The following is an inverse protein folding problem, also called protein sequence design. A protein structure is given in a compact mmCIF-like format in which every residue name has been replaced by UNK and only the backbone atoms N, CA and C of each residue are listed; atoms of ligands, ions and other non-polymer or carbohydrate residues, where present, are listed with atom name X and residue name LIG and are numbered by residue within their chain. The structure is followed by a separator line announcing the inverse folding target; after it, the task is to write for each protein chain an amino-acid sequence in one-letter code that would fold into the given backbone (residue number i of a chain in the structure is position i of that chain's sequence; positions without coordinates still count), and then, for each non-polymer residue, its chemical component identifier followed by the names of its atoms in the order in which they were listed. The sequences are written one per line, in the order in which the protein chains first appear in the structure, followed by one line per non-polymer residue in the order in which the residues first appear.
data_IF_468711888326
#
_entry.id   IF_468711888326
#
_cell.length_a   1.000
_cell.length_b   1.000
_cell.length_c   1.000
_cell.angle_alpha   90.00
_cell.angle_beta   90.00
_cell.angle_gamma   90.00
#
_symmetry.space_group_name_H-M   'P 1'
#
loop_
_entity.id
_entity.type
_entity.pdbx_description
1 polymer ?
#
# COMPACT_ATOMS: atom_id res chain seq x y z
N UNK A 1 -6.85 10.45 3.48
CA UNK A 1 -7.49 9.68 2.49
C UNK A 1 -6.80 8.35 2.27
N UNK A 2 -7.70 7.88 1.72
CA UNK A 2 -7.76 6.17 1.80
C UNK A 2 -7.07 5.55 0.50
N UNK A 3 -5.99 4.92 0.79
CA UNK A 3 -5.66 4.48 -0.99
C UNK A 3 -6.69 3.54 -1.85
N UNK A 4 -7.41 2.97 -1.31
CA UNK A 4 -8.71 2.58 -1.70
C UNK A 4 -9.60 3.32 -2.56
N UNK A 5 -10.02 4.95 -2.10
CA UNK A 5 -10.82 5.76 -2.45
C UNK A 5 -9.89 6.18 -3.53
N UNK A 6 -8.49 6.27 -3.19
CA UNK A 6 -7.94 7.08 -4.98
C UNK A 6 -7.22 5.87 -5.55
N UNK A 7 -7.68 4.41 -5.51
CA UNK A 7 -7.47 3.73 -6.64
C UNK A 7 -8.91 3.67 -7.48
N UNK A 8 -9.94 3.94 -6.50
CA UNK A 8 -11.88 3.88 -7.06
C UNK A 8 -11.30 5.63 -8.48
N UNK A 9 -10.99 6.40 -7.55
CA UNK A 9 -11.14 7.80 -8.34
C UNK A 9 -10.36 7.77 -9.46
N UNK A 10 -9.10 7.40 -9.26
CA UNK A 10 -7.93 7.02 -10.36
C UNK A 10 -8.61 6.28 -11.52
N UNK A 11 -9.60 4.95 -11.19
CA UNK A 11 -9.99 4.20 -12.19
C UNK A 11 -11.42 4.71 -13.21
N UNK A 12 -11.72 5.70 -12.24
CA UNK A 12 -13.20 6.25 -12.71
C UNK A 12 -12.35 7.21 -13.96
N UNK A 13 -11.24 8.19 -13.50
CA UNK A 13 -11.40 9.17 -14.23
C UNK A 13 -10.54 8.98 -15.85
N UNK A 14 -10.17 7.34 -15.98
CA UNK A 14 -9.53 7.14 -17.03
C UNK A 14 -10.73 6.28 -17.52
N UNK A 15 -11.69 6.13 -16.91
CA UNK A 15 -12.69 5.71 -17.80
C UNK A 15 -12.50 3.94 -17.84
N UNK A 16 -12.05 3.28 -17.04
CA UNK A 16 -11.25 2.07 -17.08
C UNK A 16 -12.68 1.46 -16.37
N UNK A 17 -13.27 0.32 -16.75
CA UNK A 17 -14.14 -0.60 -15.93
C UNK A 17 -13.74 -0.68 -14.86
N UNK A 18 -12.83 -1.35 -14.46
CA UNK A 18 -12.53 -2.20 -13.57
C UNK A 18 -11.66 -1.45 -12.64
N UNK A 19 -11.43 -1.66 -11.10
CA UNK A 19 -10.71 -1.10 -10.21
C UNK A 19 -9.17 -2.17 -10.16
N UNK A 20 -7.94 -2.16 -10.32
CA UNK A 20 -7.46 -3.38 -10.07
C UNK A 20 -6.17 -3.15 -9.24
N UNK A 21 -5.02 -4.12 -8.83
CA UNK A 21 -4.28 -3.70 -7.93
C UNK A 21 -3.21 -2.64 -8.77
N UNK A 22 -2.76 -2.77 -9.85
CA UNK A 22 -2.19 -1.23 -10.49
C UNK A 22 -2.86 -0.11 -9.78
N UNK A 23 -3.73 0.13 -10.10
CA UNK A 23 -4.61 1.54 -9.51
C UNK A 23 -4.07 1.73 -8.28
N UNK A 24 -4.29 0.72 -7.50
CA UNK A 24 -4.41 0.60 -5.96
C UNK A 24 -2.57 0.95 -5.70
N UNK A 25 -1.51 -0.03 -6.08
CA UNK A 25 -0.15 0.45 -6.11
C UNK A 25 -0.18 2.12 -6.91
N UNK A 26 -0.17 2.34 -8.08
CA UNK A 26 -0.37 4.02 -7.73
C UNK A 26 -0.74 4.85 -7.14
N UNK A 27 -1.67 5.01 -6.16
CA UNK A 27 -2.74 5.22 -5.19
C UNK A 27 -1.77 5.29 -4.38
N UNK A 28 -1.19 3.85 -3.61
CA UNK A 28 -0.22 3.93 -2.51
C UNK A 28 1.40 5.15 -2.70
N UNK A 29 1.38 4.76 -3.81
CA UNK A 29 3.31 5.34 -4.06
C UNK A 29 2.64 6.71 -4.28
N UNK A 30 1.98 7.45 -4.32
CA UNK A 30 1.41 8.85 -4.36
C UNK A 30 1.37 9.63 -2.96
N UNK A 31 0.86 8.59 -2.18
CA UNK A 31 0.45 9.09 -0.66
C UNK A 31 2.16 9.83 -0.40
N UNK A 32 2.43 11.21 0.07
CA UNK A 32 3.35 12.17 0.57
C UNK A 32 3.60 11.84 2.32
N UNK A 33 2.40 11.41 2.91
CA UNK A 33 2.97 11.24 3.90
C UNK A 33 2.33 9.32 4.72
N UNK A 34 3.21 9.12 5.60
CA UNK A 34 2.83 7.49 5.77
C UNK A 34 3.69 6.80 5.82
N UNK A 35 4.07 5.07 5.57
CA UNK A 35 4.87 4.52 5.67
C UNK A 35 5.11 4.01 3.91
N UNK A 36 4.65 4.09 3.28
CA UNK A 36 4.87 3.71 2.25
C UNK A 36 5.90 3.44 1.36
N UNK A 37 6.16 5.25 1.29
CA UNK A 37 7.48 5.33 0.56
C UNK A 37 8.68 4.98 1.41
N UNK A 38 8.96 4.89 2.81
CA UNK A 38 10.11 4.76 3.52
C UNK A 38 10.34 3.56 3.02
N UNK A 39 9.08 2.83 3.12
CA UNK A 39 9.28 1.23 3.59
C UNK A 39 9.75 0.64 1.66
N UNK A 40 9.32 1.63 0.62
CA UNK A 40 9.89 0.61 -0.47
C UNK A 40 11.00 1.42 -0.87
N UNK A 41 11.93 2.25 -0.47
CA UNK A 41 12.94 2.48 -0.22
C UNK A 41 13.73 1.31 0.58
N UNK A 42 13.55 1.50 1.56
CA UNK A 42 13.80 0.54 2.65
C UNK A 42 14.17 -1.04 1.82
N UNK A 43 13.26 -1.17 0.85
CA UNK A 43 13.29 -2.87 0.07
C UNK A 43 14.10 -2.79 -0.74
N UNK A 44 14.93 -1.48 -0.84
CA UNK A 44 15.96 -0.89 -2.09
C UNK A 44 15.07 -0.77 -3.79
N UNK A 45 13.97 -0.27 -3.58
CA UNK A 45 13.46 -0.07 -4.42
C UNK A 45 13.04 1.28 -4.59
N UNK A 46 12.95 1.76 -6.10
CA UNK A 46 12.72 2.77 -6.47
C UNK A 46 11.09 3.39 -6.62
N UNK A 47 10.87 4.00 -5.98
CA UNK A 47 9.30 4.43 -6.11
C UNK A 47 9.05 5.27 -6.74
N UNK A 48 9.91 5.86 -7.64
CA UNK A 48 9.35 6.62 -8.59
C UNK A 48 9.46 5.71 -10.23
N UNK A 49 10.16 4.50 -10.25
CA UNK A 49 10.85 3.35 -11.49
C UNK A 49 8.96 2.48 -10.83
N UNK A 50 8.57 2.36 -9.92
CA UNK A 50 7.77 1.42 -9.60
C UNK A 50 6.20 2.11 -9.55
N UNK A 51 6.24 3.37 -9.60
CA UNK A 51 4.51 4.43 -9.62
C UNK A 51 4.68 4.09 -11.01
N UNK A 52 5.83 4.49 -12.19
CA UNK A 52 5.94 4.97 -13.62
C UNK A 52 5.11 3.02 -13.72
N UNK A 53 5.86 2.08 -13.09
CA UNK A 53 5.71 1.03 -13.84
C UNK A 53 4.10 0.64 -13.91
N UNK A 54 3.19 1.11 -12.50
CA UNK A 54 1.77 0.75 -12.21
C UNK A 54 0.94 1.64 -13.74
N UNK A 55 1.72 3.27 -13.43
CA UNK A 55 1.04 4.13 -14.55
C UNK A 55 0.76 3.93 -15.74
N UNK A 56 1.86 3.26 -16.28
CA UNK A 56 1.69 2.19 -17.51
C UNK A 56 0.75 1.00 -17.66
N UNK A 57 1.23 0.66 -16.68
CA UNK A 57 -0.11 -1.02 -16.75
C UNK A 57 -1.80 -0.37 -17.04
N UNK A 58 -2.05 0.73 -15.60
CA UNK A 58 -2.92 1.45 -15.84
C UNK A 58 -3.42 1.71 -17.42
N UNK A 59 -2.63 2.56 -17.84
CA UNK A 59 -2.39 3.35 -19.26
C UNK A 59 -3.35 2.39 -20.30
N UNK A 60 -2.44 1.12 -20.22
CA UNK A 60 -2.22 -0.02 -21.04
C UNK A 60 -4.05 -0.89 -20.82
N UNK A 61 -5.01 -0.65 -19.72
CA UNK A 61 -6.17 -1.27 -19.34
C UNK A 61 -7.71 -0.16 -20.80
N UNK A 62 -8.51 -1.34 -20.52
CA UNK A 62 -8.97 -1.04 -21.33
C UNK A 62 -10.00 0.35 -21.31
N UNK A 63 -11.04 0.98 -21.81
CA UNK A 63 -11.21 1.93 -21.40
C UNK A 63 -13.11 1.38 -21.87
N UNK A 64 -14.07 1.93 -20.92
CA UNK A 64 -15.71 1.51 -21.52
C UNK A 64 -16.26 3.02 -20.78
N UNK A 65 -16.71 3.95 -21.94
CA UNK A 65 -17.61 5.10 -21.38
C UNK A 65 -19.23 4.65 -21.24
N UNK A 66 -19.57 5.06 -20.14
CA UNK A 66 -21.01 5.11 -20.16
C UNK A 66 -21.36 3.81 -19.16
N UNK A 67 -20.46 2.95 -18.77
CA UNK A 67 -20.69 1.97 -17.96
C UNK A 67 -19.85 2.51 -16.46
N UNK A 68 -20.46 1.82 -15.58
CA UNK A 68 -19.87 1.50 -14.16
C UNK A 68 -18.68 0.97 -13.59
N UNK A 69 -17.84 1.48 -13.03
CA UNK A 69 -16.55 1.23 -12.66
C UNK A 69 -16.63 0.54 -11.69
N UNK A 70 -16.53 -0.82 -11.42
CA UNK A 70 -16.03 -1.76 -10.40
C UNK A 70 -14.89 -2.35 -9.68
N UNK A 71 -14.85 -2.91 -8.81
CA UNK A 71 -13.91 -3.99 -8.22
C UNK A 71 -13.57 -5.43 -9.50
N UNK A 72 -12.07 -4.50 -9.61
CA UNK A 72 -12.19 -5.85 -10.41
C UNK A 72 -11.54 -7.34 -9.90
N UNK A 73 -12.13 -8.89 -9.91
CA UNK A 73 -11.75 -9.90 -9.21
C UNK A 73 -10.32 -9.69 -8.68
N UNK A 74 -9.47 -9.73 -9.14
CA UNK A 74 -7.81 -9.53 -8.92
C UNK A 74 -7.88 -8.61 -7.68
N UNK A 75 -8.48 -7.32 -7.42
CA UNK A 75 -8.78 -6.21 -6.50
C UNK A 75 -8.92 -7.01 -5.27
N UNK A 76 -10.28 -6.86 -5.63
CA UNK A 76 -11.57 -8.26 -4.41
C UNK A 76 -10.41 -9.07 -3.89
N UNK A 77 -9.21 -9.92 -4.65
CA UNK A 77 -9.02 -11.15 -3.64
C UNK A 77 -7.81 -10.37 -2.69
N UNK A 78 -7.27 -9.46 -3.80
CA UNK A 78 -6.09 -8.55 -2.56
C UNK A 78 -6.82 -7.93 -1.57
N UNK A 79 -7.76 -7.25 -1.85
CA UNK A 79 -8.47 -6.53 -0.47
C UNK A 79 -8.56 -7.43 0.80
N UNK A 80 -8.84 -9.12 0.47
CA UNK A 80 -9.24 -10.43 1.08
C UNK A 80 -8.33 -10.80 1.69
N UNK A 81 -7.12 -10.84 1.11
CA UNK A 81 -5.63 -11.08 1.55
C UNK A 81 -5.20 -10.76 2.65
N UNK A 82 -5.44 -8.89 2.28
CA UNK A 82 -5.06 -8.10 3.32
C UNK A 82 -6.46 -8.19 4.08
N UNK A 83 -6.74 -8.58 4.92
CA UNK A 83 -7.65 -8.59 5.73
C UNK A 83 -7.18 -9.82 6.54
N UNK A 84 -7.00 -10.76 6.04
CA UNK A 84 -6.40 -12.02 6.36
C UNK A 84 -5.26 -11.35 7.12
N UNK A 85 -4.05 -10.78 6.44
CA UNK A 85 -2.96 -10.28 6.51
C UNK A 85 -3.16 -9.38 8.05
N UNK A 86 -4.31 -8.73 8.20
CA UNK A 86 -4.43 -7.95 9.17
C UNK A 86 -4.41 -8.34 10.38
N UNK A 87 -4.98 -9.43 10.17
CA UNK A 87 -5.84 -10.77 11.50
C UNK A 87 -4.57 -11.36 12.05
N UNK A 88 -3.78 -11.99 11.29
CA UNK A 88 -2.20 -12.32 11.51
C UNK A 88 -1.26 -11.51 12.11
N UNK A 89 -0.97 -10.74 11.60
CA UNK A 89 -0.10 -9.37 12.38
C UNK A 89 -0.99 -9.08 13.61
N UNK A 90 -2.12 -9.36 14.08
CA UNK A 90 -3.13 -8.76 15.36
C UNK A 90 -3.16 -7.13 15.57
N UNK A 91 -3.45 -6.86 14.36
CA UNK A 91 -3.28 -5.38 13.74
C UNK A 91 -5.06 -4.85 14.19
N UNK A 92 -5.35 -3.96 14.37
CA UNK A 92 -7.20 -3.52 14.42
C UNK A 92 -7.56 -3.37 13.56
N UNK A 93 -6.92 -2.17 12.80
CA UNK A 93 -7.27 -1.30 11.01
C UNK A 93 -6.22 -2.14 10.30
N UNK A 94 -7.25 -2.80 9.06
CA UNK A 94 -6.53 -2.71 7.78
C UNK A 94 -5.40 -0.69 7.52
N UNK A 95 -4.56 -0.90 7.05
CA UNK A 95 -3.93 -0.01 6.35
C UNK A 95 -2.88 -0.20 5.51
N UNK A 96 -1.83 0.88 5.35
CA UNK A 96 -1.45 0.40 3.53
C UNK A 96 -0.26 -0.70 3.66
N UNK A 97 0.24 -0.97 5.22
CA UNK A 97 1.27 -1.59 4.96
C UNK A 97 0.48 -3.07 4.71
N UNK A 98 -0.69 -3.33 4.82
CA UNK A 98 -1.10 -4.91 4.71
C UNK A 98 -1.83 -4.99 3.15
N UNK A 99 -2.05 -3.61 2.81
CA UNK A 99 -2.13 -3.60 1.48
C UNK A 99 -0.88 -4.16 0.66
N UNK A 100 0.31 -3.33 1.18
CA UNK A 100 1.60 -3.70 0.26
C UNK A 100 2.27 -5.35 0.84
N UNK A 101 1.96 -5.90 1.52
CA UNK A 101 2.27 -7.01 2.02
C UNK A 101 1.19 -8.04 0.70
N UNK A 102 0.13 -7.52 0.69
CA UNK A 102 -0.96 -8.14 -0.43
C UNK A 102 -0.73 -8.55 -1.54
N UNK A 103 -0.29 -6.86 -1.97
CA UNK A 103 0.50 -6.91 -3.42
C UNK A 103 2.08 -7.54 -3.06
N UNK A 104 2.61 -7.79 -2.57
CA UNK A 104 3.92 -8.67 -2.85
C UNK A 104 3.20 -10.37 -2.92
N UNK A 105 2.69 -10.59 -2.18
CA UNK A 105 1.80 -11.84 -2.22
C UNK A 105 1.48 -12.49 -3.60
N UNK A 106 0.89 -11.15 -4.31
CA UNK A 106 -0.28 -11.44 -5.19
C UNK A 106 0.79 -11.30 -6.58
N UNK A 107 1.69 -10.71 -6.50
CA UNK A 107 2.97 -10.41 -6.75
C UNK A 107 3.72 -12.03 -7.77
N UNK A 108 3.74 -12.70 -6.70
CA UNK A 108 4.72 -14.00 -7.08
C UNK A 108 3.64 -15.18 -7.40
N UNK A 109 2.23 -14.90 -7.34
CA UNK A 109 1.33 -15.89 -7.84
C UNK A 109 0.72 -15.09 -9.00
N UNK A 110 1.46 -14.20 -9.94
CA UNK A 110 1.14 -13.57 -11.05
C UNK A 110 1.34 -14.86 -12.25
N UNK A 111 0.61 -15.25 -13.05
CA UNK A 111 1.08 -16.01 -13.97
C UNK A 111 1.93 -14.98 -15.26
N UNK A 112 2.77 -15.75 -15.99
CA UNK A 112 3.83 -15.06 -16.47
C UNK A 112 4.95 -14.26 -15.68
N UNK A 113 5.08 -14.51 -14.14
CA UNK A 113 5.98 -13.78 -13.73
C UNK A 113 6.37 -12.57 -13.46
N UNK A 114 5.41 -11.61 -13.92
CA UNK A 114 5.64 -9.85 -14.23
C UNK A 114 5.55 -9.69 -12.45
N UNK A 115 6.21 -9.31 -11.86
CA UNK A 115 5.95 -8.59 -10.73
C UNK A 115 6.46 -6.75 -10.84
N UNK A 116 5.56 -6.23 -9.92
CA UNK A 116 5.12 -4.94 -9.43
C UNK A 116 6.48 -4.60 -9.05
N UNK A 117 6.24 -4.97 -7.89
CA UNK A 117 7.59 -5.16 -6.86
C UNK A 117 8.99 -5.61 -6.63
N UNK A 118 9.08 -6.13 -8.24
CA UNK A 118 10.41 -7.26 -8.21
C UNK A 118 10.87 -8.06 -7.15
N UNK A 119 11.84 -8.60 -7.06
CA UNK A 119 12.29 -9.53 -6.92
C UNK A 119 11.66 -9.89 -5.15
N UNK A 120 10.68 -8.85 -4.63
CA UNK A 120 10.81 -8.41 -2.89
C UNK A 120 9.87 -9.19 -2.59
N UNK A 121 10.32 -10.24 -1.64
CA UNK A 121 9.34 -11.37 -1.30
C UNK A 121 8.34 -10.56 0.14
N UNK A 122 7.91 -12.06 0.80
CA UNK A 122 6.89 -11.19 1.96
C UNK A 122 7.91 -10.99 2.84
N UNK A 123 9.02 -11.87 3.29
CA UNK A 123 9.71 -11.44 4.66
C UNK A 123 10.58 -10.77 4.11
N UNK A 124 11.14 -10.20 2.99
CA UNK A 124 11.53 -8.87 2.99
C UNK A 124 11.00 -7.73 3.68
N UNK A 125 9.48 -7.68 2.93
CA UNK A 125 8.61 -6.50 3.67
C UNK A 125 8.46 -6.90 5.34
N UNK A 126 8.25 -7.79 5.73
CA UNK A 126 7.82 -8.15 7.12
C UNK A 126 9.11 -7.42 7.76
N UNK A 127 10.62 -8.09 7.31
CA UNK A 127 11.52 -7.12 8.05
C UNK A 127 12.03 -5.65 8.19
N UNK A 128 11.49 -5.28 6.81
CA UNK A 128 11.37 -3.66 6.58
C UNK A 128 10.45 -2.89 7.47
N UNK A 129 9.10 -3.47 7.49
CA UNK A 129 8.04 -3.43 8.12
C UNK A 129 8.45 -3.39 9.87
N UNK A 130 8.75 -3.80 10.30
CA UNK A 130 9.52 -3.76 11.62
C UNK A 130 10.70 -3.15 12.16
N UNK A 131 11.33 -2.63 10.89
CA UNK A 131 13.01 -1.52 10.97
C UNK A 131 11.41 -0.16 10.94
N UNK A 132 10.97 -0.35 10.29
CA UNK A 132 9.92 1.09 10.58
C UNK A 132 9.10 1.24 11.41
N UNK A 133 8.45 0.22 11.79
CA UNK A 133 7.44 0.52 12.63
C UNK A 133 7.56 -0.38 14.03
N UNK A 134 8.87 -0.99 14.27
CA UNK A 134 8.93 -1.46 15.98
C UNK A 134 8.08 -2.66 15.69
N UNK A 135 7.36 -2.52 17.27
CA UNK A 135 6.38 -3.64 17.74
C UNK A 135 5.35 -2.94 17.60
N UNK A 136 4.69 -1.57 17.15
CA UNK A 136 3.73 -1.38 17.21
C UNK A 136 2.25 -1.87 15.96
N UNK A 137 1.16 -2.22 16.76
CA UNK A 137 0.08 -2.48 15.84
C UNK A 137 -0.19 -1.39 15.07
N UNK A 138 -1.32 -1.64 14.30
CA UNK A 138 -2.27 -0.46 14.09
C UNK A 138 -3.30 -0.49 14.69
N UNK A 139 -3.45 0.50 15.34
CA UNK A 139 -4.70 0.18 16.37
C UNK A 139 -5.42 1.80 16.11
N UNK A 140 -5.33 2.77 15.55
CA UNK A 140 -6.31 3.88 14.58
C UNK A 140 -6.83 3.41 12.91
N UNK A 141 -7.25 4.50 13.04
CA UNK A 141 -7.83 4.43 11.31
C UNK A 141 -7.10 5.07 10.70
N UNK A 142 -6.14 5.86 11.25
CA UNK A 142 -5.31 6.54 10.35
C UNK A 142 -3.84 6.43 11.30
N UNK A 143 -3.34 5.32 10.48
CA UNK A 143 -2.31 4.80 11.25
C UNK A 143 -0.54 5.66 9.82
N UNK A 144 -1.11 5.85 9.23
CA UNK A 144 0.39 6.62 8.30
C UNK A 144 -0.06 8.11 9.09
N UNK A 145 -1.11 8.80 9.48
CA UNK A 145 -0.59 10.31 10.25
C UNK A 145 0.08 10.00 11.40
N UNK A 146 -0.57 8.40 11.86
CA UNK A 146 0.05 7.95 13.30
C UNK A 146 1.93 8.35 13.24
N UNK A 147 2.23 7.43 12.11
CA UNK A 147 3.44 7.50 12.04
C UNK A 147 4.08 8.63 11.30
N UNK A 148 3.97 9.13 10.63
CA UNK A 148 4.00 10.67 10.59
C UNK A 148 4.68 11.68 11.54
N UNK A 149 3.24 11.58 12.49
CA UNK A 149 3.76 12.54 13.46
C UNK A 149 4.77 11.87 14.43
N UNK A 150 4.74 10.42 14.48
CA UNK A 150 5.90 10.07 15.47
C UNK A 150 7.29 10.29 15.11
N UNK A 151 7.63 10.13 13.91
CA UNK A 151 8.57 10.81 13.86
C UNK A 151 9.03 12.30 13.17
N UNK A 152 8.05 13.05 13.09
CA UNK A 152 8.14 14.49 13.15
C UNK A 152 8.45 14.99 14.65
N UNK A 153 8.05 14.28 15.29
CA UNK A 153 8.50 14.47 17.27
C UNK A 153 9.43 13.96 17.61
N UNK A 154 9.44 12.85 17.15
CA UNK A 154 10.65 12.42 17.16
C UNK A 154 12.38 12.37 17.07
N UNK A 155 12.62 13.30 15.71
CA UNK A 155 13.19 14.25 15.42
C UNK A 155 13.30 15.07 16.64
N UNK A 156 12.29 15.88 17.23
CA UNK A 156 12.44 17.27 17.80
C UNK A 156 12.36 16.92 19.42
N UNK A 157 11.60 15.97 20.03
CA UNK A 157 10.77 15.52 21.17
C UNK A 157 10.74 14.61 20.92
N UNK A 158 12.04 13.61 20.91
CA UNK A 158 11.98 12.44 21.51
C UNK A 158 10.98 11.30 22.47
N UNK A 159 11.83 12.26 23.20
CA UNK A 159 10.83 11.65 25.07
C UNK A 159 9.64 12.17 24.80
N UNK A 160 9.14 13.01 24.85
CA UNK A 160 7.50 14.08 24.63
C UNK A 160 7.04 12.50 24.17
N UNK A 161 7.38 12.53 22.85
CA UNK A 161 6.63 11.43 22.00
C UNK A 161 6.55 10.09 22.47
N UNK A 162 7.59 9.63 23.35
CA UNK A 162 7.15 8.07 23.77
C UNK A 162 6.22 8.61 25.37
N UNK A 163 6.49 9.79 26.14
CA UNK A 163 5.55 9.53 27.20
C UNK A 163 4.28 9.44 26.85
N UNK A 164 3.93 10.55 25.31
CA UNK A 164 2.92 10.70 25.63
C UNK A 164 1.93 9.23 24.44
N UNK A 165 2.75 8.91 23.74
CA UNK A 165 2.08 7.99 23.17
C UNK A 165 1.82 6.32 23.50
N UNK A 166 3.34 6.28 24.11
CA UNK A 166 3.31 4.90 24.54
C UNK A 166 3.65 4.59 25.91
#
# INVERSE_FOLDING_TARGET
RNAVEAAQAAALERANPEITPDHLLGALLRQDKGIVLPLIRRLGLDPVAVRNAADEAVAALPQSHGGETRFGREFTALIDAAVVLRKDMTDEYLSTEHLLLALVDADQKRPGGGRRLGQVDRDQVLSALQEVRGSQRVTNENPEDTYQSLEKYGRDLTERARKGKL
#
